data_IF_515463588843
#
_entry.id   IF_515463588843
#
_cell.length_a   1.000
_cell.length_b   1.000
_cell.length_c   1.000
_cell.angle_alpha   90.00
_cell.angle_beta   90.00
_cell.angle_gamma   90.00
#
_symmetry.space_group_name_H-M   'P 1'
#
loop_
_entity.id
_entity.type
_entity.pdbx_description
1 polymer ?
#
# COMPACT_ATOMS: atom_id res chain seq x y z
N UNK A 1 -3.26 -6.17 33.82
CA UNK A 1 -2.94 -5.54 33.10
C UNK A 1 -1.64 -5.06 32.31
N UNK A 2 -0.24 -5.48 33.07
CA UNK A 2 0.79 -5.71 32.69
C UNK A 2 1.65 -5.66 31.54
N UNK A 3 1.28 -7.42 31.13
CA UNK A 3 1.41 -8.17 30.00
C UNK A 3 0.77 -7.29 28.86
N UNK A 4 -0.44 -7.16 29.26
CA UNK A 4 -1.33 -6.60 27.99
C UNK A 4 -0.57 -5.11 27.39
N UNK A 5 -0.21 -4.16 28.06
CA UNK A 5 0.36 -3.36 27.72
C UNK A 5 1.32 -3.43 27.25
N UNK A 6 2.28 -4.18 27.95
CA UNK A 6 3.77 -4.72 26.97
C UNK A 6 3.45 -5.23 26.29
N UNK A 7 2.46 -6.39 25.37
CA UNK A 7 2.28 -6.69 24.06
C UNK A 7 1.83 -5.49 22.96
N UNK A 8 0.92 -4.81 23.50
CA UNK A 8 0.62 -3.51 22.86
C UNK A 8 1.76 -2.68 22.11
N UNK A 9 3.05 -2.36 23.06
CA UNK A 9 3.76 -1.48 22.95
C UNK A 9 4.97 -2.38 21.85
N UNK A 10 5.37 -3.76 22.12
CA UNK A 10 5.97 -4.30 20.96
C UNK A 10 5.42 -4.44 19.58
N UNK A 11 4.08 -4.71 19.62
CA UNK A 11 3.20 -4.60 18.30
C UNK A 11 3.34 -3.38 17.83
N UNK A 12 3.57 -2.05 18.55
CA UNK A 12 3.25 -0.74 17.79
C UNK A 12 5.32 -0.85 17.39
N UNK A 13 5.59 -1.53 18.06
CA UNK A 13 7.62 -1.23 18.09
C UNK A 13 7.68 -1.92 16.41
N UNK A 14 7.27 -3.05 16.69
CA UNK A 14 7.14 -4.03 15.25
C UNK A 14 6.67 -3.57 13.83
N UNK A 15 5.34 -2.94 14.34
CA UNK A 15 4.59 -2.40 12.90
C UNK A 15 5.40 -0.95 12.02
N UNK A 16 6.19 0.14 13.31
CA UNK A 16 7.21 0.99 13.27
C UNK A 16 8.14 0.82 12.42
N UNK A 17 8.31 -0.73 12.40
CA UNK A 17 10.03 -1.69 12.40
C UNK A 17 9.49 -1.59 10.46
N UNK A 18 8.22 -1.85 10.18
CA UNK A 18 7.75 -2.42 8.92
C UNK A 18 7.64 -1.05 8.06
N UNK A 19 6.71 -0.19 8.01
CA UNK A 19 6.70 0.92 8.24
C UNK A 19 7.94 1.45 7.60
N UNK A 20 8.90 1.52 8.51
CA UNK A 20 10.40 2.38 8.47
C UNK A 20 10.99 1.63 7.08
N UNK A 21 10.88 0.08 7.20
CA UNK A 21 11.57 -0.74 6.20
C UNK A 21 11.09 -0.37 4.76
N UNK A 22 9.41 -0.05 4.43
CA UNK A 22 8.59 0.09 3.82
C UNK A 22 8.95 1.57 2.95
N UNK A 23 9.07 2.66 3.87
CA UNK A 23 9.45 3.87 3.79
C UNK A 23 11.08 3.69 2.69
N UNK A 24 11.82 2.90 3.82
CA UNK A 24 13.34 3.17 2.62
C UNK A 24 13.64 2.47 1.43
N UNK A 25 12.52 1.21 0.96
CA UNK A 25 12.72 0.35 -0.11
C UNK A 25 11.77 0.86 -1.27
N UNK A 26 10.80 1.59 -0.83
CA UNK A 26 9.88 2.12 -1.87
C UNK A 26 8.89 3.54 -1.43
N UNK A 27 9.71 4.15 -0.54
CA UNK A 27 9.04 5.57 -0.17
C UNK A 27 8.18 5.70 0.34
N UNK A 28 7.30 4.42 0.78
CA UNK A 28 6.32 4.54 2.03
C UNK A 28 4.79 3.69 1.60
N UNK A 29 4.26 3.65 2.11
CA UNK A 29 3.10 2.78 2.17
C UNK A 29 1.86 3.32 1.63
N UNK A 30 1.88 5.01 1.63
CA UNK A 30 0.91 5.24 0.38
C UNK A 30 1.10 5.18 -0.98
N UNK A 31 2.37 5.52 -1.47
CA UNK A 31 3.27 5.07 -2.68
C UNK A 31 3.24 3.97 -3.07
N UNK A 32 3.49 3.36 -1.87
CA UNK A 32 2.97 1.70 -2.68
C UNK A 32 2.10 1.38 -3.07
N UNK A 33 1.18 1.81 -2.51
CA UNK A 33 -0.35 1.62 -3.26
C UNK A 33 -0.98 1.90 -4.05
N UNK A 34 -0.64 3.19 -4.55
CA UNK A 34 -0.50 4.25 -5.74
C UNK A 34 0.39 3.66 -7.00
N UNK A 35 1.64 3.46 -6.57
CA UNK A 35 2.13 2.23 -7.76
C UNK A 35 1.66 1.51 -8.19
N UNK A 36 0.89 0.17 -7.36
CA UNK A 36 0.65 -0.82 -7.28
C UNK A 36 -0.52 -0.60 -8.58
N UNK A 37 -1.53 0.44 -8.17
CA UNK A 37 -2.49 1.03 -8.33
C UNK A 37 -2.37 1.81 -10.03
N UNK A 38 -1.32 2.08 -9.85
CA UNK A 38 -0.75 2.94 -11.49
C UNK A 38 0.03 1.29 -12.43
N UNK A 39 0.29 0.49 -11.61
CA UNK A 39 0.25 -0.36 -12.76
C UNK A 39 -0.25 -1.22 -13.27
N UNK A 40 -1.45 -1.62 -12.35
CA UNK A 40 -2.56 -2.14 -13.06
C UNK A 40 -3.50 -1.52 -14.44
N UNK A 41 -3.25 0.01 -14.09
CA UNK A 41 -3.68 0.86 -14.94
C UNK A 41 -2.71 0.80 -16.34
N UNK A 42 -1.65 0.77 -16.25
CA UNK A 42 -0.69 0.63 -17.04
C UNK A 42 -0.64 -0.96 -18.04
N UNK A 43 -1.25 -1.82 -17.38
CA UNK A 43 -1.31 -3.36 -17.94
C UNK A 43 -3.00 -3.13 -18.65
N UNK A 44 -3.37 -2.80 -17.87
CA UNK A 44 -4.72 -2.53 -18.77
C UNK A 44 -4.95 -1.64 -19.87
N UNK A 45 -4.08 -0.36 -20.10
CA UNK A 45 -3.96 -0.14 -21.23
C UNK A 45 -3.11 -0.52 -22.47
N UNK A 46 -2.03 -0.64 -21.66
CA UNK A 46 -1.02 -1.36 -22.59
C UNK A 46 -0.38 -3.01 -23.51
N UNK A 47 -1.00 -3.48 -22.48
CA UNK A 47 -1.13 -5.03 -22.23
C UNK A 47 -2.47 -5.86 -22.02
N UNK A 48 -4.08 -5.48 -22.26
CA UNK A 48 -4.82 -5.92 -22.24
C UNK A 48 -4.83 -7.78 -22.12
N UNK A 49 -3.81 -8.44 -23.39
CA UNK A 49 -3.86 -9.83 -24.20
C UNK A 49 -3.68 -10.65 -22.73
N UNK A 50 -2.51 -9.67 -22.13
CA UNK A 50 -1.71 -10.07 -20.75
C UNK A 50 -2.41 -10.32 -19.90
N UNK A 51 -3.43 -9.89 -19.59
CA UNK A 51 -3.91 -9.54 -18.62
C UNK A 51 -4.83 -10.92 -18.44
N UNK A 52 -5.58 -11.41 -19.77
CA UNK A 52 -6.71 -12.39 -20.32
C UNK A 52 -5.67 -13.78 -20.07
N UNK A 53 -4.68 -13.78 -20.74
CA UNK A 53 -3.81 -14.78 -20.64
C UNK A 53 -3.68 -15.23 -18.87
N UNK A 54 -3.26 -13.98 -18.23
CA UNK A 54 -2.75 -14.28 -17.03
C UNK A 54 -3.63 -14.07 -16.03
N UNK A 55 -4.80 -14.41 -15.47
CA UNK A 55 -5.69 -13.31 -14.30
C UNK A 55 -5.04 -13.60 -13.40
N UNK A 56 -4.16 -14.18 -12.75
CA UNK A 56 -3.31 -14.18 -11.76
C UNK A 56 -2.71 -13.03 -11.43
N UNK A 57 -2.27 -12.18 -12.10
CA UNK A 57 -1.51 -10.66 -12.24
C UNK A 57 -2.55 -9.81 -11.74
N UNK A 58 -3.82 -9.85 -11.87
CA UNK A 58 -4.63 -8.97 -11.38
C UNK A 58 -4.64 -9.28 -9.40
N UNK A 59 -4.63 -11.11 -9.51
CA UNK A 59 -4.86 -11.31 -7.88
C UNK A 59 -4.11 -10.84 -7.81
N UNK A 60 -2.82 -11.24 -7.93
CA UNK A 60 -0.97 -10.44 -7.61
C UNK A 60 -1.57 -9.06 -6.94
N UNK A 61 -1.77 -8.47 -7.88
CA UNK A 61 -1.72 -6.51 -7.61
C UNK A 61 -2.65 -6.36 -6.75
N UNK A 62 -4.15 -6.91 -6.52
CA UNK A 62 -5.23 -6.71 -5.83
C UNK A 62 -4.69 -7.62 -4.64
N UNK A 63 -3.90 -8.51 -3.96
CA UNK A 63 -3.36 -8.87 -2.84
C UNK A 63 -2.38 -8.00 -2.01
N UNK A 64 -1.40 -7.54 -2.91
CA UNK A 64 -0.94 -6.12 -2.60
C UNK A 64 -1.33 -5.10 -2.21
N UNK A 65 -2.18 -4.54 -3.20
CA UNK A 65 -3.00 -3.76 -2.23
C UNK A 65 -3.85 -4.00 -0.82
N UNK A 66 -4.79 -4.79 -1.06
CA UNK A 66 -4.95 -5.11 0.42
C UNK A 66 -4.40 -4.75 1.46
N UNK A 67 -3.22 -5.63 0.62
CA UNK A 67 -1.98 -5.77 2.30
C UNK A 67 -1.78 -4.53 2.79
N UNK A 68 -1.12 -3.55 1.59
CA UNK A 68 -0.41 -2.24 2.01
C UNK A 68 -1.90 -1.69 2.44
N UNK A 69 -2.67 -1.39 2.40
CA UNK A 69 -4.15 -0.67 2.68
C UNK A 69 -4.27 -0.95 4.29
N UNK A 70 -4.23 -2.39 4.82
CA UNK A 70 -4.68 -2.85 5.92
C UNK A 70 -3.47 -2.44 6.79
N UNK A 71 -1.95 -2.65 6.12
CA UNK A 71 -0.47 -2.35 6.87
C UNK A 71 -0.86 -0.46 7.24
N UNK A 72 -1.82 0.42 6.03
CA UNK A 72 -1.85 2.06 6.83
C UNK A 72 -2.96 2.42 7.36
N UNK A 73 -3.82 1.12 7.48
CA UNK A 73 -4.80 1.77 8.55
C UNK A 73 -4.19 0.98 10.18
N UNK A 74 -3.50 0.40 9.76
CA UNK A 74 -2.89 -0.41 11.20
C UNK A 74 -1.69 0.50 11.40
N UNK A 75 -1.38 1.62 10.92
CA UNK A 75 0.23 2.57 11.18
C UNK A 75 -0.60 3.60 12.06
N UNK A 76 0.11 3.86 13.27
CA UNK A 76 -0.25 4.53 14.65
C UNK A 76 -0.19 6.02 14.19
N UNK A 77 -1.08 6.55 14.68
CA UNK A 77 -1.04 8.31 14.23
C UNK A 77 0.39 8.30 14.22
N UNK A 78 1.51 9.12 13.10
CA UNK A 78 2.34 9.91 13.29
C UNK A 78 2.06 11.39 13.75
N UNK A 79 3.02 12.01 14.67
CA UNK A 79 3.07 13.39 14.79
C UNK A 79 3.02 13.91 13.98
N UNK A 80 1.60 14.95 13.09
CA UNK A 80 2.19 16.07 11.97
C UNK A 80 3.29 15.83 11.87
N UNK A 81 3.61 15.84 10.08
CA UNK A 81 4.38 15.89 9.81
C UNK A 81 4.13 17.61 9.41
N UNK A 82 6.31 17.48 10.01
CA UNK A 82 6.71 19.31 8.99
C UNK A 82 6.39 19.60 7.90
N UNK A 83 6.38 20.75 7.69
CA UNK A 83 6.37 21.46 6.29
C UNK A 83 7.24 20.29 5.27
N UNK A 84 6.51 19.63 4.58
CA UNK A 84 7.02 18.71 3.27
C UNK A 84 6.83 17.94 2.90
N UNK A 85 5.07 17.53 3.28
CA UNK A 85 4.57 16.12 2.48
C UNK A 85 4.35 16.68 1.08
N UNK A 86 4.92 15.94 0.48
CA UNK A 86 4.49 16.03 -1.11
C UNK A 86 3.55 15.39 -1.34
N UNK A 87 3.11 16.47 -2.62
CA UNK A 87 1.74 15.88 -3.62
C UNK A 87 1.17 14.12 -3.85
N UNK A 88 1.53 13.40 -3.15
CA UNK A 88 1.21 11.64 -2.99
C UNK A 88 -0.36 11.78 -2.32
N UNK A 89 -0.88 12.93 -1.87
CA UNK A 89 -1.97 13.36 -0.85
C UNK A 89 -3.35 12.79 -1.25
N UNK A 90 -3.50 12.28 -2.52
CA UNK A 90 -4.52 11.46 -3.24
C UNK A 90 -4.07 10.23 -4.03
N UNK A 91 -4.20 8.82 -3.68
CA UNK A 91 -3.79 7.90 -3.46
C UNK A 91 -5.55 7.29 -4.61
N UNK A 92 -4.40 6.78 -5.93
CA UNK A 92 -5.42 6.58 -7.27
C UNK A 92 -6.30 5.35 -6.39
N UNK A 93 -7.84 5.35 -6.98
CA UNK A 93 -8.74 4.52 -6.54
C UNK A 93 -8.08 3.21 -7.17
N UNK A 94 -8.77 1.90 -6.47
CA UNK A 94 -8.37 0.55 -7.52
C UNK A 94 -8.69 0.73 -8.81
N UNK A 95 -8.42 0.45 -9.60
CA UNK A 95 -8.49 0.41 -11.34
C UNK A 95 -9.73 -0.48 -11.59
N UNK A 96 -10.87 -0.34 -11.87
CA UNK A 96 -11.83 -1.28 -12.35
C UNK A 96 -11.70 -1.29 -13.71
N UNK A 97 -11.73 -2.79 -14.16
CA UNK A 97 -11.48 -3.11 -15.92
C UNK A 97 -12.83 -2.06 -16.86
N UNK A 98 -11.89 -1.43 -17.78
CA UNK A 98 -12.92 -0.49 -18.58
C UNK A 98 -13.36 -1.57 -19.48
N UNK A 99 -14.61 -2.06 -19.01
CA UNK A 99 -15.36 -2.44 -20.10
C UNK A 99 -15.32 -2.22 -21.71
N UNK A 100 -14.35 -2.26 -22.72
CA UNK A 100 -14.56 -2.07 -23.96
C UNK A 100 -14.83 -3.35 -24.72
#
# INVERSE_FOLDING_TARGET
MLNFLFRRTRQAKRLRRIDQAVARIGGGITKRIDENRELLEVLQARCPHLLRERPWIVGWLRANDEFFAELERLRPEQPAAGEGARDIDVVRPWPTATRT
#
